data_IF_734515870472
#
_entry.id   IF_734515870472
#
_cell.length_a   1.000
_cell.length_b   1.000
_cell.length_c   1.000
_cell.angle_alpha   90.00
_cell.angle_beta   90.00
_cell.angle_gamma   90.00
#
_symmetry.space_group_name_H-M   'P 1'
#
loop_
_entity.id
_entity.type
_entity.pdbx_description
1 polymer ?
#
# COMPACT_ATOMS: atom_id res chain seq x y z
N UNK A 1 -56.53 24.96 -59.34
CA UNK A 1 -57.47 24.26 -57.77
C UNK A 1 -56.44 24.32 -56.72
N UNK A 2 -55.97 25.68 -55.95
CA UNK A 2 -54.69 25.15 -54.87
C UNK A 2 -55.98 25.69 -53.51
N UNK A 3 -56.61 24.68 -53.41
CA UNK A 3 -56.93 24.68 -51.78
C UNK A 3 -55.54 25.06 -50.99
N UNK A 4 -55.90 26.16 -50.64
CA UNK A 4 -55.41 27.00 -49.20
C UNK A 4 -55.38 26.30 -48.10
N UNK A 5 -54.83 25.15 -47.76
CA UNK A 5 -55.09 24.66 -46.87
C UNK A 5 -54.71 25.48 -45.34
N UNK A 6 -56.34 26.11 -44.81
CA UNK A 6 -56.79 27.02 -43.77
C UNK A 6 -56.26 25.96 -42.62
N UNK A 7 -55.22 26.16 -42.07
CA UNK A 7 -54.35 24.97 -40.82
C UNK A 7 -56.01 25.71 -39.86
N UNK A 8 -56.43 24.89 -39.45
CA UNK A 8 -57.31 24.69 -38.12
C UNK A 8 -56.81 24.99 -36.77
N UNK A 9 -57.50 25.86 -36.32
CA UNK A 9 -57.17 25.99 -34.77
C UNK A 9 -56.53 25.79 -34.12
N UNK A 10 -57.06 24.21 -33.89
CA UNK A 10 -56.22 23.08 -32.92
C UNK A 10 -54.90 22.96 -33.68
N UNK A 11 -54.57 22.40 -34.71
CA UNK A 11 -53.33 22.87 -34.94
C UNK A 11 -52.25 23.68 -35.06
N UNK A 12 -52.39 24.77 -35.18
CA UNK A 12 -52.07 26.08 -34.73
C UNK A 12 -51.66 26.05 -33.18
N UNK A 13 -52.74 25.72 -32.65
CA UNK A 13 -52.31 25.15 -30.67
C UNK A 13 -51.58 23.82 -30.64
N UNK A 14 -51.59 23.12 -31.70
CA UNK A 14 -50.53 21.93 -31.57
C UNK A 14 -48.94 22.35 -31.56
N UNK A 15 -49.04 23.03 -33.20
CA UNK A 15 -47.58 23.17 -33.16
C UNK A 15 -46.83 24.71 -32.35
N UNK A 16 -48.08 25.17 -31.62
CA UNK A 16 -47.49 26.24 -30.79
C UNK A 16 -47.01 25.26 -29.49
N UNK A 17 -47.98 24.26 -29.17
CA UNK A 17 -47.09 23.42 -28.14
C UNK A 17 -46.25 22.46 -28.34
N UNK A 18 -45.70 22.27 -29.35
CA UNK A 18 -44.95 21.30 -30.29
C UNK A 18 -43.89 22.00 -30.22
N UNK A 19 -43.40 23.50 -30.44
CA UNK A 19 -42.44 24.38 -30.44
C UNK A 19 -42.27 25.01 -28.80
N UNK A 20 -43.23 25.02 -28.05
CA UNK A 20 -42.56 25.73 -26.77
C UNK A 20 -42.28 24.28 -25.76
N UNK A 21 -43.02 23.03 -25.91
CA UNK A 21 -42.16 21.63 -25.83
C UNK A 21 -40.49 21.61 -26.63
N UNK A 22 -40.31 22.14 -27.65
CA UNK A 22 -39.65 21.70 -28.50
C UNK A 22 -38.22 22.36 -27.72
N UNK A 23 -39.07 23.75 -27.33
CA UNK A 23 -37.67 24.90 -26.58
C UNK A 23 -37.52 24.80 -25.50
N UNK A 24 -38.90 24.36 -24.74
CA UNK A 24 -38.95 23.62 -22.95
C UNK A 24 -37.47 22.11 -23.34
N UNK A 25 -37.70 21.67 -24.35
CA UNK A 25 -36.67 20.13 -24.52
C UNK A 25 -35.39 20.90 -24.50
N UNK A 26 -35.62 21.76 -25.61
CA UNK A 26 -33.66 22.69 -25.72
C UNK A 26 -33.36 23.36 -24.59
N UNK A 27 -33.89 24.37 -23.98
CA UNK A 27 -33.99 24.88 -22.55
C UNK A 27 -33.18 23.83 -21.92
N UNK A 28 -34.36 22.45 -21.24
CA UNK A 28 -33.95 21.37 -20.58
C UNK A 28 -32.67 20.69 -21.23
N UNK A 29 -32.47 20.36 -22.28
CA UNK A 29 -31.23 19.61 -22.89
C UNK A 29 -30.09 20.43 -22.67
N UNK A 30 -30.12 21.84 -22.78
CA UNK A 30 -28.96 22.81 -22.79
C UNK A 30 -28.93 23.27 -20.85
N UNK A 31 -29.48 23.27 -19.83
CA UNK A 31 -29.15 23.38 -18.57
C UNK A 31 -28.97 21.95 -18.19
N UNK A 32 -29.26 20.49 -18.35
CA UNK A 32 -28.97 19.56 -18.64
C UNK A 32 -26.97 19.40 -18.37
N UNK A 33 -26.99 20.17 -19.97
CA UNK A 33 -25.68 19.44 -20.38
C UNK A 33 -24.93 20.56 -19.57
N UNK A 34 -25.05 21.57 -18.94
CA UNK A 34 -24.29 22.59 -18.35
C UNK A 34 -24.12 21.68 -16.95
N UNK A 35 -25.20 21.71 -16.79
CA UNK A 35 -24.88 20.66 -15.00
C UNK A 35 -24.16 19.83 -14.94
N UNK A 36 -24.31 18.69 -16.35
CA UNK A 36 -23.27 17.99 -16.36
C UNK A 36 -22.18 18.33 -16.45
N UNK A 37 -21.64 19.42 -17.06
CA UNK A 37 -20.21 19.89 -17.77
C UNK A 37 -19.85 20.59 -15.91
N UNK A 38 -20.56 21.11 -15.32
CA UNK A 38 -20.03 21.77 -13.98
C UNK A 38 -20.14 20.44 -12.90
N UNK A 39 -20.82 19.70 -12.62
CA UNK A 39 -20.70 18.53 -12.12
C UNK A 39 -19.40 17.27 -12.45
N UNK A 40 -19.10 17.39 -13.92
CA UNK A 40 -17.53 16.86 -14.58
C UNK A 40 -16.46 17.94 -14.52
N UNK A 41 -16.81 18.76 -14.06
CA UNK A 41 -15.80 19.99 -13.22
C UNK A 41 -15.23 19.98 -12.07
N UNK A 42 -16.79 19.58 -11.28
CA UNK A 42 -16.47 19.27 -10.24
C UNK A 42 -16.20 17.80 -9.60
N UNK A 43 -16.92 16.99 -10.25
CA UNK A 43 -15.68 15.75 -10.29
C UNK A 43 -14.98 15.24 -11.35
N UNK A 44 -14.23 16.35 -11.46
CA UNK A 44 -12.77 16.27 -12.43
C UNK A 44 -11.87 17.03 -10.87
N UNK A 45 -12.62 18.31 -10.73
CA UNK A 45 -12.09 18.75 -9.49
C UNK A 45 -11.91 17.41 -7.64
N UNK A 46 -12.98 16.70 -8.18
CA UNK A 46 -13.76 16.00 -7.38
C UNK A 46 -13.43 14.30 -7.49
N UNK A 47 -13.17 13.96 -8.80
CA UNK A 47 -12.43 12.82 -9.01
C UNK A 47 -10.91 13.21 -8.97
N UNK A 48 -10.61 14.20 -8.96
CA UNK A 48 -9.44 14.44 -8.82
C UNK A 48 -9.25 14.45 -7.01
N UNK A 49 -10.54 15.27 -6.62
CA UNK A 49 -10.98 14.92 -4.91
C UNK A 49 -11.84 14.07 -5.14
N UNK A 50 -11.45 12.64 -6.28
CA UNK A 50 -11.94 11.66 -6.14
C UNK A 50 -12.90 10.44 -6.96
N UNK A 51 -11.53 9.66 -7.53
CA UNK A 51 -12.37 7.93 -7.31
C UNK A 51 -12.81 7.24 -6.62
N UNK A 52 -12.04 7.41 -5.76
CA UNK A 52 -13.06 7.10 -4.18
C UNK A 52 -12.82 8.21 -3.04
N UNK A 53 -13.68 8.48 -2.52
CA UNK A 53 -14.30 9.50 -1.57
C UNK A 53 -13.02 9.66 -0.51
N UNK A 54 -12.28 10.82 -0.95
CA UNK A 54 -10.66 11.10 -0.95
C UNK A 54 -11.01 12.77 -0.71
N UNK A 55 -11.27 13.59 -0.02
CA UNK A 55 -10.92 15.26 0.09
C UNK A 55 -9.72 15.28 0.06
N UNK A 56 -9.72 16.12 -0.93
CA UNK A 56 -7.92 16.89 -1.56
C UNK A 56 -8.47 18.22 -0.87
N UNK A 57 -7.33 18.39 -0.23
CA UNK A 57 -7.76 19.73 0.61
C UNK A 57 -5.73 20.49 0.48
N UNK A 58 -5.36 21.61 1.00
CA UNK A 58 -4.33 22.30 0.54
C UNK A 58 -3.61 22.34 2.20
N UNK A 59 -2.59 21.67 3.05
CA UNK A 59 -2.63 22.19 4.55
C UNK A 59 -0.88 22.11 3.97
N UNK A 60 -0.64 23.27 4.48
CA UNK A 60 1.05 24.29 5.10
C UNK A 60 1.73 24.05 3.56
N UNK A 61 0.74 24.79 2.48
CA UNK A 61 0.68 24.73 0.67
C UNK A 61 1.50 23.66 0.35
N UNK A 62 0.87 22.56 0.60
CA UNK A 62 0.54 21.02 -0.09
C UNK A 62 -0.58 20.30 0.15
N UNK A 63 -0.75 19.38 -1.35
CA UNK A 63 -2.28 18.59 -1.48
C UNK A 63 -2.17 17.82 -0.79
N UNK A 64 -2.82 17.64 0.16
CA UNK A 64 -3.43 16.35 1.41
C UNK A 64 -4.58 15.92 0.73
N UNK A 65 -5.01 14.33 1.08
CA UNK A 65 -5.67 13.69 0.35
C UNK A 65 -6.65 12.79 1.32
N UNK A 66 -7.81 13.12 1.70
CA UNK A 66 -8.59 13.14 3.10
C UNK A 66 -9.63 11.16 2.48
N UNK A 67 -9.26 10.14 2.84
CA UNK A 67 -10.37 9.25 2.53
C UNK A 67 -11.51 9.32 3.28
N UNK A 68 -12.71 9.18 2.84
CA UNK A 68 -14.03 9.08 3.58
C UNK A 68 -13.77 8.09 5.07
N UNK A 69 -12.33 7.75 5.04
CA UNK A 69 -11.94 6.86 6.39
C UNK A 69 -11.42 7.83 7.01
N UNK A 70 -10.73 9.10 6.53
CA UNK A 70 -10.26 10.05 7.14
C UNK A 70 -8.69 9.81 7.35
N UNK A 71 -7.91 8.60 6.07
CA UNK A 71 -6.75 8.24 6.11
C UNK A 71 -6.07 9.52 4.94
N UNK A 72 -5.36 10.03 5.52
CA UNK A 72 -4.54 11.23 4.78
C UNK A 72 -3.44 11.06 3.93
N UNK A 73 -3.34 10.77 2.75
CA UNK A 73 -2.31 10.76 1.66
C UNK A 73 -1.53 12.17 1.58
N UNK A 74 -0.14 12.07 1.28
CA UNK A 74 0.32 13.41 0.95
C UNK A 74 0.83 12.80 -0.65
N UNK A 75 0.10 13.72 -1.40
CA UNK A 75 0.76 13.33 -2.66
C UNK A 75 1.90 14.08 -3.20
N UNK A 76 3.33 13.05 -3.59
CA UNK A 76 3.63 14.25 -4.03
C UNK A 76 4.11 13.37 -5.14
N UNK A 77 4.49 12.34 -6.08
CA UNK A 77 4.29 11.58 -6.79
C UNK A 77 3.63 10.35 -7.24
N UNK A 78 2.31 10.12 -7.82
CA UNK A 78 1.81 8.67 -7.73
C UNK A 78 0.46 9.02 -8.82
N UNK A 79 0.23 8.28 -10.02
CA UNK A 79 -0.36 8.50 -11.06
C UNK A 79 -1.64 7.47 -11.04
N UNK A 80 -2.31 6.92 -10.13
CA UNK A 80 -3.25 6.05 -10.03
C UNK A 80 -3.88 5.76 -8.64
N UNK A 81 -5.10 5.42 -9.12
CA UNK A 81 -5.82 5.22 -7.64
C UNK A 81 -7.24 4.13 -8.24
N UNK A 82 -7.14 2.83 -7.26
CA UNK A 82 -8.03 2.16 -7.76
C UNK A 82 -9.17 1.68 -6.81
N UNK A 83 -10.24 1.85 -7.22
CA UNK A 83 -11.63 1.85 -6.35
C UNK A 83 -12.65 0.47 -6.53
N UNK A 84 -12.58 -0.41 -5.76
CA UNK A 84 -13.83 -1.50 -5.60
C UNK A 84 -14.74 -1.25 -4.85
N UNK A 85 -16.22 -0.93 -5.16
CA UNK A 85 -17.09 -0.65 -4.22
C UNK A 85 -17.37 0.52 -3.39
N UNK A 86 -17.10 1.56 -3.78
CA UNK A 86 -16.96 2.63 -3.03
C UNK A 86 -15.95 2.95 -2.33
N UNK A 87 -15.35 2.18 -2.00
CA UNK A 87 -14.03 2.40 -0.98
C UNK A 87 -12.27 2.58 -1.47
N UNK A 88 -11.75 3.31 -0.75
CA UNK A 88 -10.32 2.90 -1.74
C UNK A 88 -9.25 1.63 -0.75
N UNK A 89 -9.09 0.89 -1.74
CA UNK A 89 -8.55 0.19 -1.08
C UNK A 89 -6.92 -0.06 -1.28
N UNK A 90 -6.79 0.75 -2.04
CA UNK A 90 -5.01 0.66 -2.53
C UNK A 90 -4.84 1.80 -2.83
N UNK A 91 -3.46 2.82 -2.01
CA UNK A 91 -3.39 3.83 -2.85
C UNK A 91 -1.71 3.61 -3.30
N UNK A 92 -1.39 4.43 -4.69
CA UNK A 92 -0.12 3.77 -5.07
C UNK A 92 0.77 4.89 -4.66
N UNK A 93 2.48 4.76 -5.44
CA UNK A 93 3.51 4.42 -4.50
C UNK A 93 3.63 6.36 -3.51
N UNK A 94 4.49 6.11 -2.91
CA UNK A 94 4.67 7.35 -1.73
C UNK A 94 6.17 7.39 -1.49
N UNK A 95 6.99 8.23 -1.87
CA UNK A 95 8.51 8.46 -1.29
C UNK A 95 8.20 9.30 0.38
N UNK A 96 8.31 8.74 1.22
CA UNK A 96 7.41 8.96 2.85
C UNK A 96 9.36 9.36 3.11
N UNK A 97 9.17 10.56 3.51
CA UNK A 97 10.80 11.19 3.93
C UNK A 97 10.91 10.79 5.72
N UNK A 98 12.11 10.46 5.40
CA UNK A 98 12.18 9.64 6.65
C UNK A 98 13.71 9.99 7.34
N UNK A 99 13.94 10.16 8.95
CA UNK A 99 15.11 10.84 9.41
C UNK A 99 16.29 9.78 9.95
N UNK A 100 17.09 9.48 10.07
CA UNK A 100 18.26 8.44 10.07
C UNK A 100 19.12 8.93 10.77
N UNK A 101 18.89 8.28 12.62
CA UNK A 101 19.66 8.70 12.97
C UNK A 101 21.16 7.51 12.90
N UNK A 102 22.57 8.01 12.58
CA UNK A 102 23.52 7.41 12.54
C UNK A 102 24.49 7.20 14.14
N UNK A 103 24.58 6.00 14.20
CA UNK A 103 25.25 6.24 15.52
C UNK A 103 26.86 7.12 15.76
N UNK A 104 27.18 7.35 14.53
CA UNK A 104 28.80 7.56 14.29
C UNK A 104 28.62 9.18 13.83
N UNK A 105 27.44 10.25 13.66
CA UNK A 105 26.96 11.21 13.03
C UNK A 105 26.26 11.92 14.05
N UNK A 106 26.31 13.15 14.10
CA UNK A 106 25.77 14.33 15.12
C UNK A 106 24.76 14.62 14.09
N UNK A 107 24.57 14.62 12.87
CA UNK A 107 23.83 15.26 11.89
C UNK A 107 23.13 14.36 11.77
N UNK A 108 21.59 14.05 11.62
CA UNK A 108 20.67 13.00 11.25
C UNK A 108 20.33 13.18 9.66
N UNK A 109 20.24 12.54 9.15
CA UNK A 109 20.47 11.89 7.82
C UNK A 109 18.62 11.88 7.25
N UNK A 110 18.73 12.79 6.16
CA UNK A 110 17.28 12.49 5.34
C UNK A 110 17.32 11.86 4.59
N UNK A 111 16.82 10.77 4.47
CA UNK A 111 16.23 9.50 2.94
C UNK A 111 14.72 9.98 2.54
N UNK A 112 14.35 8.98 1.82
CA UNK A 112 13.37 8.61 1.01
C UNK A 112 12.94 7.16 0.99
N UNK A 113 11.78 6.80 1.79
CA UNK A 113 11.79 5.17 1.43
C UNK A 113 10.61 5.34 0.17
N UNK A 114 10.66 4.10 -0.11
CA UNK A 114 8.99 3.88 -1.36
C UNK A 114 8.66 2.88 -0.91
N UNK A 115 7.18 3.92 -0.69
CA UNK A 115 5.63 3.27 0.12
C UNK A 115 5.34 2.91 -0.77
N UNK A 116 4.77 1.06 -1.36
CA UNK A 116 3.86 1.29 -2.28
C UNK A 116 2.97 1.15 -2.23
N UNK A 117 2.24 0.41 -1.16
CA UNK A 117 0.56 0.81 -1.29
C UNK A 117 0.57 1.03 0.31
N UNK A 118 -0.35 1.78 0.98
CA UNK A 118 -1.48 2.03 1.96
C UNK A 118 -2.95 1.24 2.34
N UNK A 119 -3.07 0.46 2.81
CA UNK A 119 -4.54 -0.56 2.96
C UNK A 119 -4.92 0.25 4.24
N UNK A 120 -6.12 -0.22 4.38
CA UNK A 120 -7.16 0.21 5.64
C UNK A 120 -8.21 -1.13 5.94
N UNK A 121 -8.45 -1.46 6.79
CA UNK A 121 -9.07 -2.84 7.75
C UNK A 121 -8.26 -3.95 6.87
N UNK A 122 -6.79 -3.88 7.28
CA UNK A 122 -6.05 -5.29 7.31
C UNK A 122 -6.31 -5.90 8.32
N UNK A 123 -7.13 -6.64 8.94
CA UNK A 123 -7.57 -7.67 9.61
C UNK A 123 -6.63 -8.76 9.90
N UNK A 124 -5.56 -8.68 8.77
CA UNK A 124 -4.10 -9.54 8.33
C UNK A 124 -3.12 -9.48 8.72
N UNK A 125 -2.65 -10.09 9.57
CA UNK A 125 -1.24 -10.06 10.08
C UNK A 125 0.06 -9.78 9.16
N UNK A 126 0.75 -8.83 8.92
CA UNK A 126 2.02 -8.80 8.09
C UNK A 126 2.19 -10.09 7.46
N UNK A 127 2.84 -11.40 8.40
CA UNK A 127 2.61 -12.72 7.40
C UNK A 127 1.56 -12.87 6.29
N UNK A 128 0.46 -12.44 6.62
CA UNK A 128 -0.48 -12.71 5.83
C UNK A 128 -0.08 -11.98 4.31
N UNK A 129 0.24 -10.87 4.43
CA UNK A 129 0.53 -10.33 3.23
C UNK A 129 1.22 -11.12 2.08
N UNK A 130 1.83 -11.90 2.40
CA UNK A 130 2.50 -12.55 1.20
C UNK A 130 1.40 -13.85 1.01
N UNK A 131 0.91 -14.00 -0.20
CA UNK A 131 -0.39 -14.61 -0.79
C UNK A 131 -0.31 -15.94 -0.39
N UNK A 132 1.16 -16.85 -0.09
CA UNK A 132 1.01 -18.01 0.39
C UNK A 132 1.15 -18.26 1.81
N UNK A 133 0.32 -17.68 2.34
CA UNK A 133 0.36 -17.45 4.12
C UNK A 133 -0.62 -16.70 4.45
N UNK A 134 -1.76 -16.33 3.80
CA UNK A 134 -3.28 -16.24 3.69
C UNK A 134 -3.73 -16.85 5.05
N UNK A 135 -3.68 -18.32 5.12
CA UNK A 135 -4.09 -19.69 6.15
C UNK A 135 -3.22 -19.31 7.65
N UNK A 136 -2.15 -18.75 7.22
CA UNK A 136 -1.36 -19.55 8.35
C UNK A 136 -0.43 -18.94 9.54
N UNK A 137 -1.50 -18.25 9.52
CA UNK A 137 -0.95 -16.69 11.04
C UNK A 137 -1.29 -17.27 12.24
N UNK A 138 -1.76 -18.50 12.88
CA UNK A 138 -1.96 -17.79 14.67
C UNK A 138 -1.62 -19.41 15.16
N UNK A 139 -0.13 -19.89 14.34
CA UNK A 139 0.66 -20.60 15.11
C UNK A 139 2.25 -20.20 16.19
N UNK A 140 1.83 -20.22 17.01
CA UNK A 140 3.17 -19.73 18.14
C UNK A 140 4.36 -19.82 17.48
N UNK A 141 4.33 -21.28 17.45
CA UNK A 141 5.63 -22.42 17.04
C UNK A 141 6.42 -21.22 15.51
N UNK A 142 5.98 -20.66 14.62
CA UNK A 142 6.64 -20.07 13.42
C UNK A 142 7.05 -18.92 13.89
N UNK A 143 7.45 -18.58 14.84
CA UNK A 143 7.57 -17.12 15.71
C UNK A 143 9.03 -17.50 16.58
N UNK A 144 9.59 -19.00 16.31
CA UNK A 144 10.45 -19.77 17.15
C UNK A 144 11.54 -20.85 16.34
N UNK A 145 12.69 -20.64 16.26
CA UNK A 145 13.52 -19.70 16.87
C UNK A 145 13.77 -18.31 15.65
N UNK A 146 14.17 -17.43 17.00
CA UNK A 146 14.15 -16.52 16.61
C UNK A 146 16.04 -16.32 16.18
N UNK A 147 16.40 -15.69 15.01
CA UNK A 147 17.66 -15.96 15.20
C UNK A 147 18.50 -14.31 14.50
N UNK A 148 18.82 -13.56 15.61
CA UNK A 148 18.99 -12.20 15.08
C UNK A 148 20.37 -12.36 14.33
N UNK A 149 20.11 -11.81 12.99
CA UNK A 149 21.23 -10.51 12.26
C UNK A 149 21.74 -10.23 12.69
N UNK A 150 22.99 -10.10 12.12
CA UNK A 150 24.62 -9.72 13.34
C UNK A 150 24.87 -8.31 12.74
N UNK A 151 24.49 -7.94 11.17
CA UNK A 151 24.40 -6.76 10.62
C UNK A 151 23.48 -5.95 10.57
N UNK A 152 22.07 -6.46 10.82
CA UNK A 152 20.89 -5.71 10.54
C UNK A 152 20.35 -5.97 11.51
N UNK A 153 18.79 -4.74 12.24
CA UNK A 153 18.18 -5.35 12.99
C UNK A 153 16.92 -5.91 12.38
N UNK A 154 17.35 -7.18 11.97
CA UNK A 154 16.18 -8.56 11.40
C UNK A 154 16.51 -9.17 12.05
N UNK A 155 15.62 -10.04 12.77
CA UNK A 155 15.34 -11.58 12.97
C UNK A 155 14.82 -12.71 11.68
N UNK A 156 15.38 -13.98 12.38
CA UNK A 156 15.07 -14.73 10.74
C UNK A 156 14.49 -15.38 11.83
N UNK A 157 13.16 -15.77 10.66
CA UNK A 157 12.34 -17.00 11.66
C UNK A 157 12.18 -17.99 10.56
N UNK A 158 12.71 -19.24 11.10
CA UNK A 158 13.17 -20.50 9.80
C UNK A 158 11.96 -21.06 9.48
N UNK A 159 11.11 -21.16 10.98
CA UNK A 159 9.73 -21.91 10.89
C UNK A 159 8.67 -20.87 10.04
N UNK A 160 8.51 -20.10 9.27
CA UNK A 160 7.52 -18.91 8.80
C UNK A 160 7.05 -19.68 7.22
N UNK A 161 8.16 -19.94 6.62
CA UNK A 161 7.85 -20.43 5.26
C UNK A 161 7.11 -21.55 5.26
N UNK A 162 6.90 -22.65 6.34
CA UNK A 162 6.53 -23.87 6.68
C UNK A 162 5.15 -23.73 6.10
N UNK A 163 4.23 -25.07 5.64
CA UNK A 163 2.48 -25.32 5.43
C UNK A 163 2.21 -25.67 6.93
N UNK A 164 1.16 -25.17 7.31
CA UNK A 164 0.32 -25.59 9.27
C UNK A 164 0.85 -26.86 9.26
N UNK A 165 0.18 -27.38 7.78
CA UNK A 165 -0.11 -29.41 8.24
C UNK A 165 1.76 -30.15 8.72
N UNK A 166 2.79 -29.35 8.04
CA UNK A 166 3.90 -29.99 8.03
C UNK A 166 4.37 -30.06 10.03
N UNK A 167 3.75 -28.75 10.48
CA UNK A 167 4.21 -28.61 12.18
C UNK A 167 5.16 -27.83 12.39
N UNK A 168 5.89 -27.58 13.41
CA UNK A 168 7.34 -27.03 14.06
C UNK A 168 8.58 -27.73 13.20
N UNK A 169 9.44 -27.06 12.45
CA UNK A 169 10.61 -27.63 12.66
C UNK A 169 11.41 -28.42 13.63
N UNK A 170 11.78 -29.57 13.85
CA UNK A 170 12.44 -30.14 15.17
C UNK A 170 14.07 -29.68 14.67
N UNK A 171 14.71 -29.42 13.56
CA UNK A 171 15.40 -28.76 12.92
C UNK A 171 15.65 -26.97 12.82
N UNK A 172 14.60 -26.53 12.93
CA UNK A 172 14.19 -25.20 12.66
C UNK A 172 15.39 -24.56 13.12
N UNK A 173 16.10 -23.37 12.53
CA UNK A 173 17.55 -22.60 12.93
C UNK A 173 18.87 -23.33 12.76
N UNK A 174 18.88 -24.38 12.01
CA UNK A 174 20.26 -25.33 11.88
C UNK A 174 20.08 -25.43 10.41
N UNK A 175 21.54 -25.40 10.15
CA UNK A 175 21.78 -25.85 8.37
C UNK A 175 21.11 -24.96 7.19
N UNK A 176 19.57 -25.38 6.72
CA UNK A 176 18.61 -24.76 5.67
C UNK A 176 17.29 -24.76 6.31
N UNK A 177 17.18 -23.48 6.04
CA UNK A 177 15.21 -23.29 6.08
C UNK A 177 14.53 -24.15 5.24
N UNK A 178 13.28 -24.57 6.04
CA UNK A 178 12.68 -25.96 5.62
C UNK A 178 11.38 -24.72 4.81
N UNK A 179 11.06 -24.16 3.51
CA UNK A 179 10.64 -23.25 2.89
C UNK A 179 10.97 -22.11 2.32
N UNK A 180 10.15 -21.27 2.55
CA UNK A 180 10.75 -19.77 2.04
C UNK A 180 11.17 -18.96 3.76
N UNK A 181 12.40 -17.83 3.08
CA UNK A 181 12.61 -17.36 4.55
C UNK A 181 12.44 -16.00 4.45
N UNK A 182 12.60 -15.72 6.04
CA UNK A 182 11.27 -14.25 6.15
C UNK A 182 11.93 -13.62 7.26
N UNK A 183 12.48 -12.52 7.27
CA UNK A 183 12.89 -11.14 8.34
C UNK A 183 11.87 -10.74 9.02
N UNK A 184 11.56 -10.81 10.40
CA UNK A 184 11.31 -10.05 11.69
C UNK A 184 11.73 -8.56 11.64
N UNK A 185 11.73 -7.56 12.15
CA UNK A 185 12.33 -6.37 12.08
C UNK A 185 12.13 -6.62 13.47
N UNK A 186 13.51 -6.59 14.27
CA UNK A 186 14.03 -6.64 15.34
C UNK A 186 13.32 -5.04 15.92
N UNK A 187 12.20 -5.53 17.49
CA UNK A 187 11.98 -4.48 18.26
C UNK A 187 10.58 -3.92 17.67
N UNK A 188 10.13 -3.95 16.38
CA UNK A 188 9.06 -3.86 15.80
C UNK A 188 7.80 -5.05 16.12
N UNK A 189 6.55 -4.34 16.28
CA UNK A 189 5.60 -5.21 17.18
C UNK A 189 4.21 -5.16 16.83
N UNK A 190 3.52 -5.87 15.93
CA UNK A 190 2.00 -5.53 15.59
C UNK A 190 1.17 -5.43 16.61
N UNK A 191 0.66 -4.47 17.26
CA UNK A 191 -0.45 -4.12 18.65
C UNK A 191 -1.28 -4.94 18.74
N UNK A 192 -1.86 -5.55 17.75
CA UNK A 192 -2.91 -6.77 17.79
C UNK A 192 -2.77 -8.37 18.25
N UNK A 193 -1.22 -8.51 17.45
CA UNK A 193 -0.75 -9.57 17.34
C UNK A 193 0.60 -10.08 18.49
N UNK A 194 1.10 -9.15 18.52
CA UNK A 194 2.73 -8.77 19.24
C UNK A 194 3.35 -9.65 18.54
N UNK A 195 3.27 -9.74 17.35
CA UNK A 195 4.45 -10.05 16.42
C UNK A 195 5.42 -9.07 15.38
N UNK A 196 6.14 -9.13 15.00
CA UNK A 196 7.25 -8.50 14.40
C UNK A 196 6.51 -8.18 12.93
N UNK A 197 6.60 -7.03 12.18
CA UNK A 197 6.86 -6.73 10.81
C UNK A 197 7.50 -7.44 9.82
N UNK A 198 7.20 -8.34 8.83
CA UNK A 198 7.92 -9.54 8.50
C UNK A 198 8.57 -8.62 7.12
N UNK A 199 9.44 -8.91 6.75
CA UNK A 199 9.78 -8.59 5.55
C UNK A 199 10.89 -9.67 5.08
N UNK A 200 10.73 -9.48 3.31
CA UNK A 200 11.46 -10.74 2.68
C UNK A 200 12.66 -10.04 2.15
N UNK A 201 13.62 -10.38 1.92
CA UNK A 201 14.68 -9.91 1.85
C UNK A 201 16.01 -10.68 0.61
N UNK A 202 16.69 -9.83 -0.34
CA UNK A 202 17.23 -10.27 -0.79
C UNK A 202 18.60 -10.03 -0.67
N UNK A 203 19.59 -11.19 -0.98
CA UNK A 203 21.11 -11.00 -0.37
C UNK A 203 22.17 -11.28 -1.14
N UNK A 204 23.11 -10.90 -1.29
CA UNK A 204 24.17 -10.64 -2.28
C UNK A 204 24.39 -11.94 -2.58
N UNK A 205 24.39 -12.74 -3.60
CA UNK A 205 25.29 -14.39 -3.90
C UNK A 205 26.54 -14.19 -4.48
N UNK A 206 27.05 -15.12 -4.05
CA UNK A 206 28.51 -15.09 -5.21
C UNK A 206 28.72 -15.41 -5.92
N UNK A 207 29.70 -14.88 -6.77
CA UNK A 207 29.66 -14.93 -8.05
C UNK A 207 30.12 -16.25 -8.88
N UNK A 208 29.83 -15.97 -10.08
CA UNK A 208 30.10 -17.61 -10.82
C UNK A 208 29.11 -18.99 -10.44
N UNK A 209 28.21 -18.90 -9.28
CA UNK A 209 27.73 -20.02 -8.94
C UNK A 209 26.71 -20.46 -10.01
N UNK A 210 26.57 -21.52 -10.04
CA UNK A 210 25.36 -22.65 -10.51
C UNK A 210 23.77 -22.48 -9.88
N UNK A 211 22.77 -22.76 -10.70
CA UNK A 211 21.20 -22.35 -10.38
C UNK A 211 21.32 -23.25 -9.09
N UNK A 212 21.80 -24.79 -9.05
CA UNK A 212 21.86 -25.63 -7.51
C UNK A 212 22.70 -24.65 -6.44
N UNK A 213 23.36 -23.72 -6.28
CA UNK A 213 23.87 -23.02 -5.71
C UNK A 213 23.30 -21.99 -4.82
N UNK A 214 22.39 -21.50 -6.42
CA UNK A 214 21.49 -20.08 -6.14
C UNK A 214 20.21 -20.77 -4.61
N UNK A 215 19.71 -21.66 -5.38
CA UNK A 215 18.72 -22.36 -4.08
C UNK A 215 19.28 -22.51 -2.75
N UNK A 216 20.95 -23.23 -2.79
CA UNK A 216 21.01 -23.40 -1.59
C UNK A 216 21.53 -22.45 -0.89
N UNK A 217 22.45 -20.89 -1.31
CA UNK A 217 22.33 -19.50 -0.65
C UNK A 217 20.98 -19.36 0.00
N UNK A 218 20.13 -19.64 -0.82
CA UNK A 218 18.36 -18.94 -0.62
C UNK A 218 18.61 -19.21 0.60
N UNK A 219 18.67 -20.62 1.08
CA UNK A 219 17.80 -20.98 2.36
C UNK A 219 18.45 -21.58 3.58
N UNK A 220 20.45 -21.21 3.48
CA UNK A 220 21.40 -21.79 4.17
C UNK A 220 21.67 -20.87 5.30
N UNK A 221 21.35 -21.00 6.63
CA UNK A 221 21.11 -19.94 7.44
C UNK A 221 22.57 -19.62 7.65
N UNK A 222 23.64 -20.41 8.00
CA UNK A 222 24.94 -19.64 8.71
C UNK A 222 24.97 -18.80 6.94
N UNK A 223 24.89 -18.74 5.77
CA UNK A 223 25.25 -18.16 4.61
C UNK A 223 24.14 -16.82 5.06
N UNK A 224 22.93 -17.04 5.13
CA UNK A 224 22.23 -15.62 5.03
C UNK A 224 22.24 -14.65 6.09
N UNK A 225 23.02 -15.15 7.31
CA UNK A 225 23.08 -14.36 8.69
C UNK A 225 24.79 -13.58 8.40
N UNK A 226 25.56 -14.28 7.27
CA UNK A 226 27.01 -14.18 7.05
C UNK A 226 26.89 -13.08 5.94
N UNK A 227 24.99 -12.70 4.78
CA UNK A 227 25.43 -12.42 3.84
C UNK A 227 25.28 -10.64 3.93
N UNK A 228 25.68 -9.98 3.13
CA UNK A 228 25.12 -8.69 2.98
C UNK A 228 23.77 -8.45 1.87
N UNK A 229 23.10 -7.44 2.18
CA UNK A 229 21.55 -7.51 1.65
C UNK A 229 22.32 -6.63 0.46
N UNK A 230 21.60 -7.50 -1.28
CA UNK A 230 21.85 -6.70 -2.39
C UNK A 230 21.59 -4.97 -2.42
N UNK A 231 22.72 -4.31 -2.89
CA UNK A 231 22.39 -2.95 -3.24
C UNK A 231 22.37 -2.65 -4.87
N UNK A 232 22.79 -3.74 -5.61
CA UNK A 232 22.22 -3.91 -6.79
C UNK A 232 21.09 -2.96 -7.53
N UNK A 233 21.66 -2.04 -8.55
CA UNK A 233 20.38 -0.78 -9.32
C UNK A 233 19.65 -2.46 -9.54
N UNK A 234 18.01 -1.94 -9.01
CA UNK A 234 16.55 -2.68 -9.67
C UNK A 234 16.89 -3.83 -8.97
N UNK A 235 17.46 -3.90 -7.72
CA UNK A 235 17.43 -5.16 -7.07
C UNK A 235 16.80 -4.88 -6.09
N UNK A 236 15.58 -4.91 -5.21
CA UNK A 236 14.82 -4.75 -4.08
C UNK A 236 15.74 -5.17 -2.99
N UNK A 237 15.85 -4.69 -2.02
CA UNK A 237 16.77 -5.27 -0.99
C UNK A 237 15.75 -5.65 0.46
N UNK A 238 15.06 -5.15 0.78
CA UNK A 238 13.91 -5.75 1.24
C UNK A 238 12.66 -5.28 0.69
N UNK A 239 11.66 -6.07 1.27
CA UNK A 239 10.03 -5.41 0.83
C UNK A 239 9.17 -6.25 1.88
N UNK A 240 8.44 -5.63 2.81
CA UNK A 240 7.71 -6.47 3.48
C UNK A 240 6.67 -5.02 3.78
N UNK A 241 5.81 -5.33 5.14
CA UNK A 241 4.42 -5.10 5.57
C UNK A 241 4.87 -4.06 6.93
N UNK A 242 4.44 -2.94 7.01
CA UNK A 242 4.54 -2.40 8.59
C UNK A 242 2.94 -1.61 8.87
N UNK A 243 2.63 -2.18 10.28
CA UNK A 243 1.97 -1.83 10.62
C UNK A 243 1.42 -0.22 11.44
N UNK A 244 0.27 0.32 11.47
CA UNK A 244 0.10 1.01 12.67
C UNK A 244 0.43 0.73 14.40
N UNK A 245 1.17 1.45 14.80
CA UNK A 245 1.44 0.86 15.94
C UNK A 245 0.17 1.13 16.91
N UNK A 246 -0.60 1.78 16.67
CA UNK A 246 -1.93 1.31 17.66
C UNK A 246 -2.99 0.86 17.63
N UNK A 247 -3.66 0.45 16.47
CA UNK A 247 -4.13 -0.41 16.58
C UNK A 247 -4.06 -1.84 15.14
N UNK A 248 -3.04 -1.50 14.29
CA UNK A 248 -2.99 -2.44 13.04
C UNK A 248 -3.84 -2.52 12.39
N UNK A 249 -4.41 -1.46 12.14
CA UNK A 249 -5.92 -1.66 10.99
C UNK A 249 -5.11 -1.07 9.85
N UNK A 250 -4.02 -0.37 9.91
CA UNK A 250 -3.47 0.52 8.46
C UNK A 250 -2.10 -0.28 8.23
N UNK A 251 -1.81 -0.57 7.37
CA UNK A 251 -0.67 -1.21 6.67
C UNK A 251 -0.14 -0.41 5.77
N UNK A 252 1.23 -0.17 5.62
CA UNK A 252 1.88 -0.19 4.02
C UNK A 252 2.79 -1.27 3.92
N UNK A 253 3.39 -1.23 2.85
CA UNK A 253 3.63 -2.41 1.88
C UNK A 253 5.23 -1.44 1.76
N UNK A 254 6.15 -1.42 2.41
CA UNK A 254 7.69 -0.76 2.08
C UNK A 254 8.87 -1.28 1.05
N UNK A 255 8.89 -0.70 0.28
CA UNK A 255 10.53 -1.98 -0.59
C UNK A 255 11.58 -0.89 0.10
N UNK A 256 12.39 -1.27 0.38
CA UNK A 256 13.68 -0.84 1.32
C UNK A 256 14.82 -0.79 -0.15
N UNK A 257 16.02 -0.17 0.04
CA UNK A 257 16.79 -0.37 -1.09
C UNK A 257 18.28 -1.03 0.08
N UNK A 258 19.13 -1.59 -0.76
CA UNK A 258 19.81 -2.65 0.77
C UNK A 258 20.45 -1.57 1.59
N UNK A 259 20.86 -0.13 1.45
CA UNK A 259 21.44 0.83 2.23
C UNK A 259 20.52 1.19 3.22
N UNK A 260 19.40 1.42 2.94
CA UNK A 260 17.92 1.74 4.00
C UNK A 260 17.78 0.35 5.35
N UNK A 261 18.46 -1.04 5.10
CA UNK A 261 18.16 -1.73 5.73
C UNK A 261 19.17 -2.01 7.33
N UNK A 262 20.17 -1.43 6.92
CA UNK A 262 20.63 -0.99 8.22
C UNK A 262 19.98 0.00 9.30
N UNK A 263 18.92 0.49 9.30
CA UNK A 263 18.43 1.55 9.91
C UNK A 263 17.01 0.85 9.84
N UNK A 264 16.44 -0.20 9.53
CA UNK A 264 14.87 -0.70 9.47
C UNK A 264 14.40 -0.64 9.96
N UNK A 265 14.82 -0.39 11.50
CA UNK A 265 14.19 -0.30 12.76
C UNK A 265 13.69 1.08 12.97
N UNK A 266 14.82 1.88 12.52
CA UNK A 266 14.13 3.36 12.88
C UNK A 266 13.00 3.96 11.53
N UNK A 267 13.28 3.26 10.20
CA UNK A 267 12.39 3.47 9.63
C UNK A 267 11.05 2.88 9.67
N UNK A 268 10.42 1.56 10.65
CA UNK A 268 10.00 1.05 10.26
C UNK A 268 9.10 1.86 11.68
N UNK A 269 9.74 2.41 12.56
CA UNK A 269 9.25 2.91 13.43
C UNK A 269 8.46 4.65 12.80
N UNK A 270 9.31 5.26 12.07
CA UNK A 270 8.17 6.53 11.59
C UNK A 270 7.54 6.27 10.74
N UNK A 271 7.56 4.95 10.03
CA UNK A 271 6.64 4.41 9.20
C UNK A 271 5.40 3.90 10.03
N UNK A 272 5.23 3.57 10.97
CA UNK A 272 4.27 3.19 11.98
C UNK A 272 3.44 4.21 12.68
N UNK A 273 4.53 5.14 13.13
CA UNK A 273 3.88 6.41 13.64
C UNK A 273 3.20 7.57 12.70
N UNK A 274 3.52 7.70 11.58
CA UNK A 274 2.85 8.29 10.27
C UNK A 274 1.53 6.99 10.26
N UNK A 275 1.28 5.90 9.89
CA UNK A 275 0.34 5.86 9.81
C UNK A 275 -0.83 5.19 10.76
N UNK A 276 -0.57 5.61 12.20
CA UNK A 276 -1.30 6.13 13.33
C UNK A 276 -1.98 7.37 13.45
N UNK A 277 -1.34 8.30 12.60
CA UNK A 277 -2.01 9.58 12.90
C UNK A 277 -3.29 9.48 11.86
N UNK A 278 -3.26 8.64 10.52
CA UNK A 278 -4.35 8.36 9.75
C UNK A 278 -5.36 8.10 10.57
N UNK A 279 -6.29 8.62 10.37
CA UNK A 279 -7.65 8.38 10.62
C UNK A 279 -8.12 6.81 9.95
N UNK A 280 -9.19 6.14 10.51
CA UNK A 280 -10.07 5.08 9.99
C UNK A 280 -11.64 5.46 10.15
N UNK A 281 -12.68 5.97 9.62
CA UNK A 281 -14.08 6.17 10.02
C UNK A 281 -14.61 4.79 10.11
N UNK A 282 -15.43 4.74 10.94
CA UNK A 282 -15.76 3.19 10.79
C UNK A 282 -17.13 3.49 10.44
N UNK A 283 -17.71 2.55 9.49
CA UNK A 283 -19.26 2.40 8.85
C UNK A 283 -20.13 2.11 10.13
#
# INVERSE_FOLDING_TARGET
MLERLRIPEWQKKFLVALMVFGVGCMAYFFTSYKLRMDARLEARLAAAKNSCKIRVFQHNGQDVVETIQGVMIKAYYGEYWYCRDGKAIESYPLFFPVVIQKEESQVPEKDKIFIKSIAAKSYENPSQYFYNHQKKFNEAWRWRPRIPHPQYPLDLYPNFGRESQDGPDPQAGKGIVRGAVFWGVRGAKHPRWGTPDIFKCWFELPEGRSPQEENYYAVNIEWLLGAKISEKIGAEGCQGVVSDKRTGNITAELWLKGRNIHHIDQIIEQVSDFLETLMVERE
#
